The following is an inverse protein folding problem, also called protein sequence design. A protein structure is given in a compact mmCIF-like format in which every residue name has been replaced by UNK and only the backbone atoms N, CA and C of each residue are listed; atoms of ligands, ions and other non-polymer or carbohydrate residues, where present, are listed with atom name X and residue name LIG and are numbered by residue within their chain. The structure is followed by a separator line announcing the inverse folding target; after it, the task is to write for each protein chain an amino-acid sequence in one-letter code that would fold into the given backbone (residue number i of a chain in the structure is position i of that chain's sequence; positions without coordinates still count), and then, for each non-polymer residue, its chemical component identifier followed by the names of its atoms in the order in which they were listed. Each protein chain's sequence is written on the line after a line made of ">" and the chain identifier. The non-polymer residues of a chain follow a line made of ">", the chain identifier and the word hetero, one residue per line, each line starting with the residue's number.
data_IF_984786556362
#
_entry.id   IF_984786556362
#
_cell.length_a   1.000
_cell.length_b   1.000
_cell.length_c   1.000
_cell.angle_alpha   90.00
_cell.angle_beta   90.00
_cell.angle_gamma   90.00
#
_symmetry.space_group_name_H-M   'P 1'
#
loop_
_entity.id
_entity.type
_entity.pdbx_description
1 polymer ?
#
# COMPACT_ATOMS: atom_id res chain seq x y z
N UNK A 1 8.60 4.45 55.85
CA UNK A 1 10.40 5.02 55.02
C UNK A 1 9.52 4.79 53.46
N UNK A 2 8.88 5.70 52.66
CA UNK A 2 8.28 5.73 51.37
C UNK A 2 7.95 7.04 50.66
N UNK A 3 9.09 7.75 50.67
CA UNK A 3 8.53 9.06 50.21
C UNK A 3 9.21 9.35 48.76
N UNK A 4 8.27 9.96 47.80
CA UNK A 4 8.50 10.80 46.62
C UNK A 4 8.75 10.04 45.68
N UNK A 5 8.52 8.85 44.96
CA UNK A 5 7.99 9.05 43.23
C UNK A 5 7.86 10.35 42.28
N UNK A 6 8.46 11.34 42.85
CA UNK A 6 7.94 12.27 41.57
C UNK A 6 8.67 12.00 40.56
N UNK A 7 8.19 11.28 39.59
CA UNK A 7 8.55 11.38 38.02
C UNK A 7 9.63 12.40 37.40
N UNK A 8 9.75 12.02 36.80
CA UNK A 8 11.43 13.18 36.15
C UNK A 8 10.59 14.40 35.37
N UNK A 9 10.79 15.38 35.36
CA UNK A 9 10.12 16.26 34.67
C UNK A 9 9.92 16.19 32.98
N UNK A 10 8.78 16.15 32.65
CA UNK A 10 9.06 15.67 30.68
C UNK A 10 9.61 16.75 30.58
N UNK A 11 9.55 17.69 30.45
CA UNK A 11 10.84 19.24 29.65
C UNK A 11 12.45 18.84 29.77
N UNK A 12 13.01 18.32 30.91
CA UNK A 12 13.73 17.82 31.07
C UNK A 12 14.23 16.52 30.91
N UNK A 13 13.43 15.37 30.62
CA UNK A 13 13.49 14.49 29.50
C UNK A 13 14.06 14.66 28.38
N UNK A 14 12.98 15.45 27.81
CA UNK A 14 13.06 15.77 26.20
C UNK A 14 14.41 16.71 25.74
N UNK A 15 15.13 17.40 26.65
CA UNK A 15 16.26 18.11 26.70
C UNK A 15 17.18 17.04 27.02
N UNK A 16 17.44 16.29 27.67
CA UNK A 16 17.90 15.03 28.01
C UNK A 16 18.60 14.33 27.04
N UNK A 17 17.47 13.66 26.01
CA UNK A 17 17.61 13.08 24.88
C UNK A 17 17.99 13.78 24.12
N UNK A 18 17.37 14.99 23.13
CA UNK A 18 18.19 15.51 22.29
C UNK A 18 19.74 15.80 22.52
N UNK A 19 19.92 15.81 23.90
CA UNK A 19 21.67 16.04 24.06
C UNK A 19 22.24 14.66 24.08
N UNK A 20 21.69 13.38 23.76
CA UNK A 20 21.93 12.37 23.92
C UNK A 20 22.09 12.08 22.25
N UNK A 21 21.56 13.20 21.31
CA UNK A 21 21.16 12.74 19.45
C UNK A 21 20.10 11.70 19.66
N UNK A 22 19.53 11.82 20.63
CA UNK A 22 17.85 10.91 20.05
C UNK A 22 17.13 12.01 19.53
N UNK A 23 16.52 11.94 18.60
CA UNK A 23 15.35 13.09 17.96
C UNK A 23 14.68 12.00 17.91
N UNK A 24 13.53 12.50 18.29
CA UNK A 24 11.93 11.87 17.96
C UNK A 24 11.51 12.57 17.11
N UNK A 25 10.34 12.09 16.08
CA UNK A 25 10.06 12.65 15.18
C UNK A 25 8.32 11.40 14.81
N UNK A 26 7.34 12.76 14.58
CA UNK A 26 5.72 11.88 14.77
C UNK A 26 5.80 11.85 13.03
N UNK A 27 5.66 11.05 12.21
CA UNK A 27 5.01 10.68 10.80
C UNK A 27 4.09 10.19 10.87
N UNK A 28 3.41 11.59 9.82
CA UNK A 28 1.71 11.10 9.40
C UNK A 28 1.99 10.59 8.01
N UNK A 29 1.29 9.01 8.15
CA UNK A 29 1.91 8.44 7.01
C UNK A 29 -0.12 8.18 6.70
N UNK A 30 -0.08 8.01 5.35
CA UNK A 30 -1.33 7.57 4.80
C UNK A 30 -1.69 5.86 4.66
N UNK A 31 -0.57 5.08 4.56
CA UNK A 31 0.20 3.32 4.38
C UNK A 31 0.85 3.03 4.67
N UNK A 32 1.24 1.78 5.64
CA UNK A 32 2.25 1.37 5.83
C UNK A 32 1.88 -0.21 5.10
N UNK A 33 2.78 -0.59 4.27
CA UNK A 33 2.94 -2.03 4.10
C UNK A 33 4.55 -2.63 4.82
N UNK A 34 3.87 -3.60 5.33
CA UNK A 34 5.05 -4.97 5.66
C UNK A 34 4.98 -5.99 5.15
N UNK A 35 6.05 -6.07 3.92
CA UNK A 35 5.74 -7.39 3.21
C UNK A 35 7.03 -8.32 4.06
N UNK A 36 6.84 -9.55 4.11
CA UNK A 36 7.45 -10.23 4.52
C UNK A 36 7.23 -11.54 2.83
N UNK A 37 8.03 -12.67 3.84
CA UNK A 37 8.14 -13.60 2.61
C UNK A 37 6.95 -14.63 2.25
N UNK A 38 5.47 -14.96 2.68
CA UNK A 38 4.53 -14.93 3.10
C UNK A 38 2.98 -14.51 2.79
N UNK A 39 3.41 -13.11 2.98
CA UNK A 39 1.91 -11.88 2.88
C UNK A 39 2.97 -10.38 3.43
N UNK A 40 1.63 -9.88 2.85
CA UNK A 40 1.65 -8.59 2.97
C UNK A 40 0.67 -7.63 4.20
N UNK A 41 1.35 -7.22 5.20
CA UNK A 41 0.41 -6.27 6.02
C UNK A 41 0.33 -4.97 6.09
N UNK A 42 -0.56 -4.70 5.84
CA UNK A 42 -1.24 -3.39 4.92
C UNK A 42 -1.93 -2.42 6.22
N UNK A 43 -1.35 -1.31 7.04
CA UNK A 43 -2.20 -0.39 8.02
C UNK A 43 -2.46 0.45 7.03
N UNK A 44 -3.84 1.25 7.12
CA UNK A 44 -4.13 2.57 6.69
C UNK A 44 -4.76 3.39 7.31
N UNK A 45 -4.92 3.09 8.73
CA UNK A 45 -4.77 3.97 9.91
C UNK A 45 -3.77 3.43 10.92
N UNK A 46 -2.50 4.50 10.90
CA UNK A 46 -1.63 4.05 11.35
C UNK A 46 -0.49 5.30 12.22
N UNK A 47 -0.65 5.04 13.45
CA UNK A 47 0.45 5.94 14.12
C UNK A 47 2.08 5.61 13.66
N UNK A 48 2.60 6.41 13.75
CA UNK A 48 4.19 6.67 12.98
C UNK A 48 5.03 7.13 13.77
N UNK A 49 5.95 6.71 14.89
CA UNK A 49 6.74 7.43 15.82
C UNK A 49 8.47 6.81 15.15
N UNK A 50 9.49 7.82 14.58
CA UNK A 50 10.42 7.65 14.11
C UNK A 50 11.85 8.01 15.25
N UNK A 51 12.27 7.34 15.74
CA UNK A 51 13.56 7.59 16.67
C UNK A 51 14.79 7.60 16.28
N UNK A 52 15.60 8.74 16.00
CA UNK A 52 16.86 8.16 15.45
C UNK A 52 17.83 8.35 16.64
N UNK A 53 18.85 7.29 17.15
CA UNK A 53 19.97 7.04 17.89
C UNK A 53 21.20 6.80 17.04
N UNK A 54 22.55 7.56 17.05
CA UNK A 54 23.48 7.07 16.72
C UNK A 54 23.66 6.80 15.61
N UNK A 55 22.90 7.24 14.94
CA UNK A 55 22.95 7.20 13.22
C UNK A 55 22.01 5.67 12.81
N UNK A 56 21.10 5.14 13.87
CA UNK A 56 20.37 4.31 13.98
C UNK A 56 18.76 4.55 13.68
N UNK A 57 17.69 4.57 12.94
CA UNK A 57 16.41 5.01 12.98
C UNK A 57 15.54 3.94 12.77
N UNK A 58 14.66 3.92 14.39
CA UNK A 58 14.05 3.28 14.97
C UNK A 58 12.47 3.40 14.40
N UNK A 59 11.48 2.50 13.55
CA UNK A 59 10.02 2.82 13.84
C UNK A 59 9.32 2.35 14.53
N UNK A 60 8.69 2.95 15.36
CA UNK A 60 7.48 2.22 16.16
C UNK A 60 6.04 2.35 15.08
N UNK A 61 5.33 1.73 15.43
CA UNK A 61 4.33 1.28 14.25
C UNK A 61 2.90 1.30 15.01
N UNK A 62 1.69 1.57 15.80
CA UNK A 62 0.62 1.35 16.29
C UNK A 62 -0.56 1.66 14.75
N UNK A 63 -1.26 0.10 15.38
CA UNK A 63 -2.36 0.01 14.18
C UNK A 63 -3.17 -1.23 13.96
N UNK A 64 -4.06 -1.21 13.06
CA UNK A 64 -4.54 -2.38 13.29
C UNK A 64 -4.37 -2.96 11.47
N UNK A 65 -3.73 -3.80 11.06
CA UNK A 65 -3.22 -4.43 9.96
C UNK A 65 -4.39 -5.54 9.26
N UNK A 66 -4.23 -5.23 8.04
CA UNK A 66 -5.09 -6.45 7.21
C UNK A 66 -4.33 -6.45 6.54
N UNK A 67 -4.41 -8.30 6.20
CA UNK A 67 -3.38 -9.72 5.41
C UNK A 67 -3.83 -9.57 4.37
N UNK A 68 -2.80 -9.47 3.17
CA UNK A 68 -2.93 -9.55 1.61
C UNK A 68 -1.70 -10.89 1.04
N UNK A 69 -1.95 -11.90 0.62
CA UNK A 69 -1.25 -12.42 -0.38
C UNK A 69 -0.49 -12.01 -1.25
N UNK A 70 0.75 -12.23 -0.99
CA UNK A 70 2.06 -11.63 -1.99
C UNK A 70 1.34 -11.74 -3.78
N UNK A 71 0.62 -11.14 -4.36
CA UNK A 71 0.03 -11.04 -5.35
C UNK A 71 1.66 -11.36 -6.55
N UNK A 72 1.20 -12.19 -7.40
CA UNK A 72 2.21 -12.27 -8.45
C UNK A 72 2.30 -10.59 -9.30
N UNK A 73 3.33 -10.05 -8.66
CA UNK A 73 3.49 -8.59 -9.22
C UNK A 73 5.17 -7.86 -9.29
N UNK A 74 5.53 -8.32 -9.52
CA UNK A 74 6.65 -7.68 -10.66
C UNK A 74 8.25 -7.77 -9.04
N UNK A 75 8.85 -9.27 -9.52
CA UNK A 75 9.78 -9.10 -9.49
C UNK A 75 10.64 -8.43 -10.81
N UNK A 76 10.51 -7.03 -10.50
CA UNK A 76 11.69 -6.64 -11.84
C UNK A 76 13.25 -6.17 -11.40
N UNK A 77 13.35 -7.72 -10.90
CA UNK A 77 14.95 -7.88 -10.48
C UNK A 77 15.64 -9.10 -11.12
N UNK A 78 15.75 -8.53 -12.64
CA UNK A 78 16.56 -9.41 -12.94
C UNK A 78 17.92 -8.95 -14.43
N UNK A 79 19.24 -8.28 -14.05
CA UNK A 79 19.84 -7.77 -14.89
C UNK A 79 20.12 -8.23 -16.17
N UNK A 80 20.26 -6.98 -17.50
CA UNK A 80 20.88 -7.71 -18.67
C UNK A 80 20.99 -6.02 -19.87
N UNK A 81 21.73 -5.79 -19.33
CA UNK A 81 22.53 -4.87 -20.21
C UNK A 81 21.40 -3.77 -21.51
N UNK A 82 21.20 -2.79 -21.38
CA UNK A 82 21.27 -2.09 -22.55
C UNK A 82 21.48 -0.64 -22.15
N UNK A 83 23.05 -0.29 -22.41
CA UNK A 83 23.28 1.38 -22.96
C UNK A 83 22.74 1.68 -23.99
N UNK A 84 21.87 2.63 -23.87
CA UNK A 84 20.95 3.64 -24.43
C UNK A 84 20.72 5.16 -23.49
N UNK A 85 21.84 5.82 -24.23
CA UNK A 85 21.46 7.11 -23.44
C UNK A 85 20.52 8.02 -24.56
N UNK A 86 19.83 9.29 -24.10
CA UNK A 86 18.47 10.05 -25.31
C UNK A 86 17.56 9.79 -25.08
N UNK A 87 16.71 10.36 -24.45
CA UNK A 87 16.21 11.61 -24.33
C UNK A 87 14.78 11.96 -23.97
N UNK A 88 14.13 12.75 -23.07
CA UNK A 88 12.96 13.25 -23.40
C UNK A 88 11.30 12.66 -23.10
N UNK A 89 10.96 12.20 -22.09
CA UNK A 89 9.66 13.14 -22.31
C UNK A 89 8.52 13.43 -21.05
N UNK A 90 8.27 14.67 -20.92
CA UNK A 90 7.40 15.20 -19.45
C UNK A 90 7.13 14.33 -18.21
N UNK A 91 7.29 14.55 -17.29
CA UNK A 91 6.75 14.44 -15.79
C UNK A 91 5.34 15.34 -16.08
N UNK A 92 4.19 15.15 -16.87
CA UNK A 92 2.67 15.86 -16.25
C UNK A 92 1.87 15.13 -15.54
N UNK A 93 1.19 15.40 -14.52
CA UNK A 93 0.88 14.37 -13.27
C UNK A 93 -0.78 14.34 -14.16
N UNK A 94 -1.34 13.58 -12.94
CA UNK A 94 -2.76 13.29 -12.96
C UNK A 94 -2.68 12.08 -11.34
N UNK A 95 -4.27 11.78 -10.69
CA UNK A 95 -4.98 13.36 -10.12
C UNK A 95 -5.45 12.67 -9.20
N UNK A 96 -5.62 12.93 -8.25
CA UNK A 96 -6.94 13.28 -7.53
C UNK A 96 -8.22 12.16 -8.13
N UNK A 97 -8.90 11.73 -7.09
CA UNK A 97 -10.05 11.45 -7.22
C UNK A 97 -11.43 12.11 -7.98
N UNK A 98 -11.51 11.56 -9.36
CA UNK A 98 -12.68 12.38 -10.17
C UNK A 98 -13.84 11.05 -10.41
N UNK A 99 -14.83 11.48 -9.88
CA UNK A 99 -16.05 10.85 -10.00
C UNK A 99 -16.24 10.67 -11.07
N UNK A 100 -16.46 10.10 -12.14
CA UNK A 100 -16.32 10.49 -13.93
C UNK A 100 -15.89 9.28 -14.64
N UNK A 101 -17.05 8.40 -15.46
CA UNK A 101 -17.60 7.99 -16.72
C UNK A 101 -16.41 6.96 -17.65
N UNK A 102 -16.32 6.45 -16.51
CA UNK A 102 -15.34 4.74 -17.14
C UNK A 102 -15.08 3.83 -16.22
N UNK A 103 -16.47 2.88 -15.89
CA UNK A 103 -16.51 1.67 -14.94
C UNK A 103 -15.36 0.78 -15.83
N UNK A 104 -13.89 0.88 -15.15
CA UNK A 104 -13.01 0.18 -15.34
C UNK A 104 -13.49 -1.43 -14.46
N UNK A 105 -13.67 -2.15 -15.57
CA UNK A 105 -13.78 -3.52 -14.86
C UNK A 105 -13.14 -4.11 -14.44
N UNK A 106 -13.61 -4.36 -12.94
CA UNK A 106 -12.55 -5.39 -11.78
C UNK A 106 -12.04 -6.99 -12.66
N UNK A 107 -11.06 -6.77 -12.06
CA UNK A 107 -10.39 -8.42 -12.79
C UNK A 107 -10.36 -9.41 -12.36
N UNK A 108 -11.47 -9.05 -10.87
CA UNK A 108 -11.74 -9.96 -10.01
C UNK A 108 -13.38 -10.40 -10.89
N UNK A 109 -14.26 -9.63 -11.57
CA UNK A 109 -15.44 -10.07 -11.64
C UNK A 109 -15.37 -10.87 -13.24
N UNK A 110 -14.51 -10.52 -14.48
CA UNK A 110 -13.55 -11.45 -15.08
C UNK A 110 -13.35 -12.21 -14.91
N UNK A 111 -12.54 -13.02 -13.65
CA UNK A 111 -12.10 -14.25 -13.61
C UNK A 111 -13.55 -15.36 -12.86
N UNK A 112 -14.90 -14.10 -12.28
CA UNK A 112 -15.94 -15.14 -12.07
C UNK A 112 -16.76 -15.57 -13.02
N UNK A 113 -17.09 -14.51 -14.13
CA UNK A 113 -17.88 -15.13 -15.35
C UNK A 113 -16.68 -15.77 -15.99
N UNK A 114 -15.84 -16.34 -16.13
CA UNK A 114 -14.78 -16.70 -17.01
C UNK A 114 -14.52 -18.49 -16.01
N UNK A 115 -14.97 -18.81 -14.88
CA UNK A 115 -14.96 -19.39 -14.26
C UNK A 115 -16.24 -20.15 -13.96
N UNK A 116 -17.14 -19.40 -14.26
CA UNK A 116 -18.85 -19.88 -13.97
C UNK A 116 -19.41 -20.40 -15.84
N UNK A 117 -18.85 -19.72 -16.64
CA UNK A 117 -19.48 -19.99 -17.76
C UNK A 117 -18.50 -20.74 -18.68
N UNK A 118 -17.19 -21.03 -18.62
CA UNK A 118 -15.64 -21.74 -18.91
C UNK A 118 -15.25 -21.10 -20.22
N UNK A 119 -15.64 -19.33 -20.64
CA UNK A 119 -15.39 -17.92 -21.33
C UNK A 119 -13.79 -17.78 -21.40
N UNK A 120 -13.03 -17.24 -22.24
CA UNK A 120 -12.03 -16.79 -21.87
C UNK A 120 -12.24 -15.57 -20.98
N UNK A 121 -10.90 -15.24 -20.51
CA UNK A 121 -10.82 -13.57 -19.62
C UNK A 121 -11.37 -12.55 -20.77
N UNK A 122 -10.62 -12.48 -21.76
CA UNK A 122 -11.23 -11.59 -22.70
C UNK A 122 -12.78 -11.64 -23.11
N UNK A 123 -13.31 -12.88 -23.42
CA UNK A 123 -15.11 -12.95 -23.90
C UNK A 123 -15.49 -12.22 -22.60
N UNK A 124 -15.02 -12.76 -20.89
CA UNK A 124 -16.29 -12.50 -19.80
C UNK A 124 -15.45 -11.23 -19.87
N UNK A 125 -14.43 -10.13 -19.85
CA UNK A 125 -14.27 -9.03 -20.20
C UNK A 125 -15.08 -8.23 -20.74
N UNK A 126 -15.60 -8.79 -22.37
CA UNK A 126 -16.49 -8.33 -23.18
C UNK A 126 -17.59 -8.09 -22.58
N UNK A 127 -17.92 -9.26 -21.71
CA UNK A 127 -19.27 -9.60 -21.81
C UNK A 127 -20.01 -8.65 -20.39
N UNK A 128 -19.03 -8.35 -19.85
CA UNK A 128 -19.12 -7.06 -18.46
C UNK A 128 -18.93 -5.97 -19.16
N UNK A 129 -18.26 -5.56 -20.12
CA UNK A 129 -18.09 -4.24 -20.85
C UNK A 129 -19.57 -4.31 -21.27
N UNK A 130 -20.43 -4.98 -21.97
CA UNK A 130 -21.18 -4.83 -22.90
C UNK A 130 -22.78 -4.89 -21.52
N UNK A 131 -22.45 -5.11 -20.28
CA UNK A 131 -23.94 -4.85 -19.54
C UNK A 131 -23.46 -4.26 -18.42
N UNK A 132 -22.37 -3.26 -18.60
CA UNK A 132 -21.59 -2.12 -17.67
C UNK A 132 -21.83 -2.47 -16.57
N UNK A 133 -20.62 -3.81 -15.77
CA UNK A 133 -20.32 -4.70 -15.03
C UNK A 133 -21.22 -4.92 -14.08
N UNK A 134 -22.72 -5.60 -15.36
CA UNK A 134 -23.23 -6.43 -14.29
C UNK A 134 -23.15 -8.12 -14.71
N UNK A 135 -22.52 -8.23 -13.06
CA UNK A 135 -22.18 -9.89 -13.00
C UNK A 135 -23.13 -10.87 -13.22
N UNK A 136 -23.62 -10.15 -13.25
CA UNK A 136 -25.28 -11.39 -13.16
C UNK A 136 -25.76 -11.90 -14.98
N UNK A 137 -25.58 -10.67 -15.40
CA UNK A 137 -26.48 -10.56 -16.89
C UNK A 137 -25.13 -11.19 -17.87
N UNK A 138 -23.82 -10.51 -17.60
CA UNK A 138 -22.66 -11.01 -18.27
C UNK A 138 -22.39 -12.54 -18.25
N UNK A 139 -23.01 -13.52 -16.88
CA UNK A 139 -22.85 -14.51 -16.86
C UNK A 139 -24.13 -15.54 -17.74
N UNK A 140 -25.37 -14.31 -17.88
CA UNK A 140 -26.42 -15.29 -18.39
C UNK A 140 -26.18 -14.96 -20.18
N UNK A 141 -25.52 -14.10 -20.43
CA UNK A 141 -25.06 -13.92 -22.23
C UNK A 141 -23.90 -14.77 -22.41
N UNK A 142 -23.38 -15.59 -21.63
CA UNK A 142 -22.29 -16.57 -22.30
C UNK A 142 -22.50 -17.74 -21.70
N UNK A 143 -23.74 -18.27 -20.84
CA UNK A 143 -24.20 -19.56 -20.55
C UNK A 143 -24.75 -20.51 -21.79
#
# INVERSE_FOLDING_TARGET
>A
MFGGGGGLDPRKMKQMMKQMGIEVTEIDANEIVIRTDDEELVFTDVEVQRMDAQGQATYQIVGDPESRPLGEGGDSGGDGDVDVEEEITASGGADEVDVGAGEEIPDSDVEIVAQRTGASEEQAREALEAENGDLAAAVSRLE
#
